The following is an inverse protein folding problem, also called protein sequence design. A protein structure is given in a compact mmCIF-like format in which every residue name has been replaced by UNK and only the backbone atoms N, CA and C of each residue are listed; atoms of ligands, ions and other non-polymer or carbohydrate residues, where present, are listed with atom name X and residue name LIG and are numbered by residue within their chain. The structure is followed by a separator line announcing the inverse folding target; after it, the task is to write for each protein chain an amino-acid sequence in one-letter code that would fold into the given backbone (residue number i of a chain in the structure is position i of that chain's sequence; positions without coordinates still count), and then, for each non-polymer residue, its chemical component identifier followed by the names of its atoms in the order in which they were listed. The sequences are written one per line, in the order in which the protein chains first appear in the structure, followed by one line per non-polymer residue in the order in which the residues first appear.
data_IF_834887359469
#
_entry.id   IF_834887359469
#
_cell.length_a   1.000
_cell.length_b   1.000
_cell.length_c   1.000
_cell.angle_alpha   90.00
_cell.angle_beta   90.00
_cell.angle_gamma   90.00
#
_symmetry.space_group_name_H-M   'P 1'
#
loop_
_entity.id
_entity.type
_entity.pdbx_description
1 polymer ?
#
# COMPACT_ATOMS: atom_id res chain seq x y z
N UNK A 1 -31.61 13.94 -14.11
CA UNK A 1 -30.50 13.78 -12.67
C UNK A 1 -29.52 13.86 -13.56
N UNK A 2 -28.27 14.20 -13.36
CA UNK A 2 -27.07 14.18 -14.15
C UNK A 2 -26.14 13.51 -13.31
N UNK A 3 -25.90 12.10 -13.72
CA UNK A 3 -24.71 11.32 -12.71
C UNK A 3 -23.51 12.18 -12.39
N UNK A 4 -22.91 12.67 -11.69
CA UNK A 4 -21.36 12.88 -11.68
C UNK A 4 -20.70 12.03 -12.12
N UNK A 5 -19.68 12.20 -12.94
CA UNK A 5 -18.98 11.13 -13.74
C UNK A 5 -17.67 11.08 -12.60
N UNK A 6 -17.33 10.07 -12.10
CA UNK A 6 -15.91 9.62 -11.44
C UNK A 6 -14.45 8.79 -11.96
N UNK A 7 -13.50 9.44 -11.24
CA UNK A 7 -12.42 8.07 -12.32
C UNK A 7 -12.52 7.10 -11.57
N UNK A 8 -11.48 6.01 -12.61
CA UNK A 8 -11.03 4.75 -12.46
C UNK A 8 -9.64 4.35 -12.98
N UNK A 9 -9.11 5.11 -11.86
CA UNK A 9 -7.24 4.94 -12.58
C UNK A 9 -6.24 4.74 -11.60
N UNK A 10 -5.37 4.37 -12.01
CA UNK A 10 -3.83 4.76 -11.20
C UNK A 10 -2.76 5.74 -11.70
N UNK A 11 -2.47 6.89 -11.03
CA UNK A 11 -1.63 7.99 -10.96
C UNK A 11 -0.53 7.18 -10.83
N UNK A 12 0.84 8.30 -11.22
CA UNK A 12 2.21 7.69 -11.20
C UNK A 12 2.58 6.23 -11.03
N UNK A 13 2.05 5.33 -12.07
CA UNK A 13 1.88 4.00 -12.23
C UNK A 13 3.05 3.39 -12.93
N UNK A 14 4.47 3.93 -12.61
CA UNK A 14 5.35 3.59 -13.03
C UNK A 14 6.46 2.59 -12.54
N UNK A 15 7.54 1.50 -13.52
CA UNK A 15 8.73 0.71 -12.53
C UNK A 15 9.88 1.70 -11.60
N UNK A 16 9.68 2.78 -11.92
CA UNK A 16 10.10 4.15 -11.23
C UNK A 16 9.50 4.58 -9.47
N UNK A 17 8.42 4.63 -9.69
CA UNK A 17 7.63 5.62 -8.99
C UNK A 17 7.71 5.04 -7.67
N UNK A 18 8.27 5.72 -6.65
CA UNK A 18 7.91 5.11 -5.31
C UNK A 18 6.75 5.69 -4.78
N UNK A 19 5.91 6.45 -5.09
CA UNK A 19 4.50 6.69 -5.05
C UNK A 19 3.12 6.63 -6.07
N UNK A 20 2.10 6.23 -5.26
CA UNK A 20 1.07 6.00 -6.60
C UNK A 20 0.22 6.05 -6.04
N UNK A 21 -0.99 6.97 -6.78
CA UNK A 21 -2.32 7.30 -6.55
C UNK A 21 -2.97 6.28 -7.13
N UNK A 22 -4.07 6.20 -6.37
CA UNK A 22 -5.49 5.35 -6.94
C UNK A 22 -6.73 6.29 -6.55
N UNK A 23 -7.53 6.07 -7.73
CA UNK A 23 -9.16 6.35 -7.63
C UNK A 23 -9.96 5.40 -7.80
N UNK A 24 -11.06 5.58 -7.44
CA UNK A 24 -11.79 4.26 -7.83
C UNK A 24 -13.38 4.91 -6.83
N UNK A 25 -14.29 4.84 -7.80
CA UNK A 25 -15.62 4.93 -7.68
C UNK A 25 -16.07 4.01 -6.02
N UNK A 26 -16.53 4.46 -5.13
CA UNK A 26 -17.14 3.80 -4.10
C UNK A 26 -18.89 2.63 -4.72
N UNK A 27 -18.84 1.71 -4.26
CA UNK A 27 -20.23 0.92 -4.12
C UNK A 27 -21.36 1.93 -3.92
N UNK A 28 -22.34 1.77 -4.25
CA UNK A 28 -23.75 2.79 -3.81
C UNK A 28 -24.14 2.50 -2.72
N UNK A 29 -24.49 3.98 -1.95
CA UNK A 29 -24.44 3.48 -0.71
C UNK A 29 -26.33 3.66 -0.82
N UNK A 30 -26.86 2.97 -0.75
CA UNK A 30 -28.55 3.81 -0.41
C UNK A 30 -29.02 4.18 0.37
N UNK A 31 -29.65 5.07 -0.11
CA UNK A 31 -30.53 6.17 1.42
C UNK A 31 -31.96 6.18 1.30
N UNK A 32 -32.76 6.35 1.80
CA UNK A 32 -34.42 6.57 1.97
C UNK A 32 -34.12 8.49 2.12
N UNK A 33 -35.23 9.00 0.94
CA UNK A 33 -35.31 10.36 1.06
C UNK A 33 -36.39 10.54 1.64
N UNK A 34 -36.66 12.09 2.21
CA UNK A 34 -38.16 12.62 2.05
C UNK A 34 -38.16 14.12 1.42
N UNK A 35 -39.27 14.19 1.58
CA UNK A 35 -39.78 15.44 0.68
C UNK A 35 -40.89 16.32 1.43
N UNK A 36 -41.13 17.29 1.49
CA UNK A 36 -41.44 18.55 2.02
C UNK A 36 -43.05 19.01 0.97
N UNK A 37 -44.04 18.48 1.07
CA UNK A 37 -45.37 18.69 0.71
C UNK A 37 -46.08 19.63 1.29
N UNK A 38 -47.05 20.30 0.83
CA UNK A 38 -48.40 21.39 0.98
C UNK A 38 -49.28 20.52 1.11
N UNK A 39 -50.15 20.41 1.93
CA UNK A 39 -51.62 20.83 1.89
C UNK A 39 -52.12 22.46 1.67
N UNK A 40 -52.83 21.82 0.55
CA UNK A 40 -53.72 23.11 0.02
C UNK A 40 -54.95 22.73 0.42
N UNK A 41 -55.86 24.37 0.72
CA UNK A 41 -56.51 24.73 0.99
C UNK A 41 -58.04 24.26 0.15
N UNK A 42 -59.25 24.45 0.44
CA UNK A 42 -59.97 24.45 -0.83
C UNK A 42 -60.01 25.61 -1.88
N UNK A 43 -59.40 26.52 -1.45
CA UNK A 43 -59.17 27.79 -2.26
C UNK A 43 -57.72 27.26 -3.23
N UNK A 44 -56.64 26.76 -2.81
CA UNK A 44 -55.37 26.35 -3.24
C UNK A 44 -54.54 27.29 -2.59
N UNK A 45 -54.31 27.62 -1.59
CA UNK A 45 -53.82 28.09 -0.62
C UNK A 45 -52.43 27.22 -0.07
N UNK A 46 -51.34 27.15 0.44
CA UNK A 46 -50.34 25.95 1.04
C UNK A 46 -50.91 26.55 2.49
N UNK A 47 -51.09 25.31 3.65
CA UNK A 47 -51.49 25.44 4.93
C UNK A 47 -49.91 25.54 5.94
N UNK A 48 -49.58 24.24 5.52
CA UNK A 48 -48.49 23.81 5.86
C UNK A 48 -47.37 22.51 5.77
N UNK A 49 -46.14 22.70 5.85
CA UNK A 49 -44.80 21.58 5.30
C UNK A 49 -45.58 20.05 6.23
N UNK A 50 -45.38 19.29 5.48
CA UNK A 50 -45.45 18.06 5.91
C UNK A 50 -44.35 17.21 5.06
N UNK A 51 -43.60 16.50 5.88
CA UNK A 51 -42.66 15.42 5.54
C UNK A 51 -42.97 14.33 5.50
N UNK A 52 -43.00 14.34 3.75
CA UNK A 52 -43.66 12.82 3.03
C UNK A 52 -42.47 11.92 2.80
N UNK A 53 -42.10 10.66 2.41
CA UNK A 53 -41.57 9.26 2.17
C UNK A 53 -41.39 10.36 0.89
N UNK A 54 -40.12 9.78 0.41
CA UNK A 54 -39.62 9.93 -1.17
C UNK A 54 -40.16 8.61 -1.57
N UNK A 55 -40.80 8.49 -3.06
CA UNK A 55 -40.95 7.20 -3.82
C UNK A 55 -39.90 6.15 -4.48
N UNK A 56 -38.43 6.89 -4.46
CA UNK A 56 -37.37 6.09 -4.66
C UNK A 56 -36.41 6.68 -3.87
N UNK A 57 -35.51 5.25 -3.67
CA UNK A 57 -34.37 5.42 -2.76
C UNK A 57 -33.47 6.40 -3.66
N UNK A 58 -32.21 6.66 -3.28
CA UNK A 58 -31.15 7.65 -3.67
C UNK A 58 -30.12 6.75 -3.26
N UNK A 59 -28.58 7.02 -4.28
CA UNK A 59 -27.54 6.39 -4.17
C UNK A 59 -26.82 7.31 -3.90
N UNK A 60 -25.62 6.87 -2.75
CA UNK A 60 -24.83 7.94 -2.77
C UNK A 60 -23.21 7.84 -3.03
N UNK A 61 -23.17 8.02 -4.04
CA UNK A 61 -21.87 7.83 -4.75
C UNK A 61 -20.71 8.92 -5.00
N UNK A 62 -19.35 8.83 -4.68
CA UNK A 62 -18.06 9.37 -4.30
C UNK A 62 -17.03 9.08 -5.01
N UNK A 63 -16.34 9.78 -5.07
CA UNK A 63 -14.98 9.36 -5.57
C UNK A 63 -14.30 8.69 -4.28
N UNK A 64 -12.98 7.62 -3.92
CA UNK A 64 -12.35 7.27 -3.25
C UNK A 64 -11.00 6.89 -3.84
N UNK A 65 -9.85 6.75 -2.80
CA UNK A 65 -8.13 7.49 -3.24
C UNK A 65 -7.84 6.83 -2.19
N UNK A 66 -6.22 6.33 -2.82
CA UNK A 66 -5.55 5.85 -1.91
C UNK A 66 -4.52 6.55 -2.58
N UNK A 67 -3.61 7.34 -1.86
CA UNK A 67 -1.83 7.64 -1.78
C UNK A 67 -1.23 6.16 -1.00
N UNK A 68 0.00 6.39 -2.09
CA UNK A 68 0.60 4.71 -1.34
C UNK A 68 2.42 5.42 -1.97
N UNK A 69 3.01 5.31 -0.59
CA UNK A 69 4.67 6.10 -0.75
C UNK A 69 5.30 5.04 0.08
N UNK A 70 6.46 4.63 -0.79
CA UNK A 70 7.66 3.82 -0.21
C UNK A 70 8.59 4.73 0.18
N UNK A 71 9.86 4.11 0.78
CA UNK A 71 10.96 4.38 1.19
C UNK A 71 11.80 3.27 1.62
N UNK A 72 12.92 3.57 1.24
CA UNK A 72 14.18 2.59 1.86
C UNK A 72 14.84 3.81 2.72
N UNK A 73 14.98 2.72 4.10
CA UNK A 73 14.67 3.68 5.09
C UNK A 73 16.57 3.25 5.56
N UNK A 74 16.83 2.06 4.89
CA UNK A 74 18.45 1.67 5.16
C UNK A 74 18.54 0.79 3.79
N UNK A 75 19.20 1.16 2.35
CA UNK A 75 19.81 0.46 1.84
C UNK A 75 20.62 -0.58 2.40
N UNK A 76 20.87 -1.68 1.21
CA UNK A 76 21.41 -3.10 1.70
C UNK A 76 23.20 -2.24 1.52
N UNK A 77 23.31 -1.19 0.87
CA UNK A 77 24.42 -0.56 0.70
C UNK A 77 24.70 0.12 2.08
N UNK A 78 23.88 0.85 2.49
CA UNK A 78 24.07 1.51 3.46
C UNK A 78 24.16 0.28 5.21
N UNK A 79 23.42 -0.56 4.83
CA UNK A 79 23.43 -1.14 5.76
C UNK A 79 24.93 -2.37 6.04
N UNK A 80 25.99 -2.03 4.63
CA UNK A 80 27.23 -2.66 4.91
C UNK A 80 28.49 -1.79 4.66
N UNK A 81 28.17 -0.48 4.69
CA UNK A 81 29.18 0.66 4.68
C UNK A 81 30.37 0.64 5.95
N UNK A 82 29.97 0.33 7.21
CA UNK A 82 30.58 -0.29 7.84
C UNK A 82 31.88 -1.23 7.43
N UNK A 83 31.13 -2.50 7.61
CA UNK A 83 31.76 -3.53 6.85
C UNK A 83 33.23 -3.04 5.75
N UNK A 84 32.67 -2.12 4.40
CA UNK A 84 32.98 -2.20 3.31
C UNK A 84 34.07 -0.92 3.42
N UNK A 85 33.95 -0.28 4.63
CA UNK A 85 35.16 0.65 5.29
C UNK A 85 36.16 0.08 5.60
N UNK A 86 35.71 -0.68 6.57
CA UNK A 86 36.73 -1.06 7.57
C UNK A 86 37.49 -2.55 6.47
N UNK A 87 37.29 -3.08 5.11
CA UNK A 87 37.85 -3.85 4.34
C UNK A 87 38.29 -2.83 3.44
N UNK A 88 38.37 -1.67 3.17
CA UNK A 88 38.48 -0.50 2.41
C UNK A 88 40.82 0.23 3.13
N UNK A 89 40.44 0.08 4.43
CA UNK A 89 41.30 0.20 5.16
C UNK A 89 42.16 -0.71 6.08
N UNK A 90 42.03 -1.89 4.90
CA UNK A 90 42.84 -3.32 5.34
C UNK A 90 42.35 -3.77 7.11
N UNK A 91 41.64 -3.25 7.92
CA UNK A 91 41.24 -3.43 9.00
C UNK A 91 41.26 -5.27 9.59
N UNK A 92 41.54 -5.70 10.02
CA UNK A 92 41.33 -7.44 10.47
C UNK A 92 40.81 -7.47 11.84
N UNK A 93 40.16 -8.82 12.06
CA UNK A 93 39.31 -9.41 12.81
C UNK A 93 37.57 -9.34 12.99
N UNK A 94 36.71 -10.02 13.58
CA UNK A 94 35.21 -10.19 13.17
C UNK A 94 34.61 -8.83 14.07
N UNK A 95 35.21 -8.03 15.19
CA UNK A 95 34.92 -7.00 15.73
C UNK A 95 34.73 -5.98 14.69
N UNK A 96 35.12 -5.91 13.19
CA UNK A 96 34.97 -4.69 12.50
C UNK A 96 33.75 -4.87 11.14
N UNK A 97 33.52 -6.53 11.61
CA UNK A 97 33.14 -7.13 10.54
C UNK A 97 31.45 -7.41 11.08
N UNK A 98 30.31 -6.72 10.69
CA UNK A 98 29.39 -6.52 11.39
C UNK A 98 27.95 -7.45 10.88
N UNK A 99 28.03 -7.61 9.03
CA UNK A 99 27.55 -8.06 8.79
C UNK A 99 27.94 -9.21 7.20
N UNK A 100 29.00 -8.63 6.80
CA UNK A 100 29.46 -9.29 5.84
C UNK A 100 30.98 -9.12 5.41
N UNK A 101 32.17 -10.07 5.53
CA UNK A 101 33.46 -10.47 5.61
C UNK A 101 33.55 -9.95 3.62
N UNK A 102 34.05 -8.65 3.61
CA UNK A 102 34.32 -8.06 2.34
C UNK A 102 35.96 -8.38 2.12
N UNK A 103 36.14 -8.51 1.32
CA UNK A 103 37.85 -8.97 0.54
C UNK A 103 39.03 -7.80 1.28
N UNK A 104 39.82 -7.59 1.35
CA UNK A 104 40.50 -6.82 1.54
C UNK A 104 42.31 -6.80 0.70
N UNK A 105 42.04 -7.73 -0.44
CA UNK A 105 43.31 -7.97 -1.10
C UNK A 105 43.49 -6.70 -1.85
N UNK A 106 44.88 -6.28 -2.17
CA UNK A 106 44.98 -4.88 -2.56
C UNK A 106 44.49 -5.03 -4.22
N UNK A 107 44.18 -5.63 -4.75
CA UNK A 107 43.70 -5.75 -6.19
C UNK A 107 42.25 -6.12 -6.69
N UNK A 108 41.43 -6.60 -5.19
CA UNK A 108 40.07 -6.39 -5.32
C UNK A 108 39.69 -4.95 -4.67
N UNK A 109 40.37 -4.28 -4.70
CA UNK A 109 39.80 -3.07 -3.35
C UNK A 109 39.03 -2.53 -4.70
N UNK A 110 39.27 -2.46 -5.82
CA UNK A 110 38.56 -1.48 -7.19
C UNK A 110 37.12 -1.99 -7.35
N UNK A 111 36.31 -3.05 -7.04
CA UNK A 111 35.12 -3.81 -6.88
C UNK A 111 34.36 -3.16 -5.45
N UNK A 112 33.01 -3.04 -5.91
CA UNK A 112 32.28 -2.37 -4.78
C UNK A 112 32.11 -2.77 -3.62
N UNK A 113 31.71 -4.00 -4.05
CA UNK A 113 31.37 -5.61 -2.90
C UNK A 113 31.90 -6.74 -3.09
N UNK A 114 33.57 -6.49 -2.92
CA UNK A 114 34.09 -7.64 -3.32
C UNK A 114 33.94 -8.88 -2.15
N UNK A 115 33.89 -10.09 -2.37
CA UNK A 115 33.92 -11.17 -0.74
C UNK A 115 34.39 -12.60 -1.62
N UNK A 116 35.17 -13.19 -0.81
CA UNK A 116 35.54 -14.56 -0.92
C UNK A 116 34.76 -15.55 -0.53
N UNK A 117 34.58 -16.32 -1.30
CA UNK A 117 34.06 -17.69 -0.62
C UNK A 117 34.07 -18.21 0.67
N UNK A 118 32.77 -18.78 0.95
CA UNK A 118 32.56 -19.91 2.45
C UNK A 118 32.92 -18.75 3.51
N UNK A 119 33.37 -17.22 3.63
CA UNK A 119 32.28 -16.42 4.69
C UNK A 119 31.79 -16.58 5.08
N UNK A 120 31.30 -15.48 5.97
CA UNK A 120 29.48 -15.42 6.22
C UNK A 120 29.20 -13.79 5.36
N UNK A 121 27.89 -13.87 4.99
CA UNK A 121 27.23 -12.66 4.43
C UNK A 121 25.94 -12.84 4.51
N UNK A 122 25.71 -11.86 5.44
CA UNK A 122 24.40 -11.62 6.49
C UNK A 122 23.29 -10.70 4.92
N UNK A 123 22.07 -11.54 4.52
CA UNK A 123 21.34 -10.65 4.00
C UNK A 123 20.85 -9.41 4.93
N UNK A 124 20.63 -7.88 4.25
CA UNK A 124 20.17 -6.96 5.42
C UNK A 124 19.44 -5.69 4.21
N UNK A 125 18.90 -5.08 4.77
CA UNK A 125 18.01 -3.98 4.40
C UNK A 125 16.81 -3.66 5.48
N UNK A 126 15.96 -2.76 5.28
CA UNK A 126 14.93 -1.81 6.01
C UNK A 126 14.33 -0.73 4.95
N UNK A 127 13.08 -1.37 4.77
CA UNK A 127 11.80 -0.94 3.51
C UNK A 127 10.81 -0.34 4.51
N UNK A 128 10.05 0.85 3.73
CA UNK A 128 8.99 1.37 4.67
C UNK A 128 7.65 1.90 3.35
N UNK A 129 6.70 1.11 4.10
CA UNK A 129 5.43 1.50 3.43
C UNK A 129 4.47 2.98 3.74
N UNK A 130 3.65 3.38 3.18
CA UNK A 130 2.37 4.57 4.04
C UNK A 130 1.43 3.86 3.06
N UNK A 131 0.05 3.91 3.38
CA UNK A 131 -0.67 4.18 2.81
C UNK A 131 -1.68 4.91 3.66
N UNK A 132 -2.50 5.47 2.49
CA UNK A 132 -3.64 6.61 2.99
C UNK A 132 -5.24 6.25 2.23
N UNK A 133 -5.70 5.89 2.35
CA UNK A 133 -7.34 5.83 1.97
C UNK A 133 -8.26 6.24 2.73
N UNK A 134 -8.87 7.16 1.52
CA UNK A 134 -10.31 7.65 1.31
C UNK A 134 -11.58 6.91 0.95
N UNK A 135 -12.27 6.63 1.92
CA UNK A 135 -13.39 5.90 1.48
C UNK A 135 -15.16 6.32 2.27
N UNK A 136 -15.97 6.09 1.22
CA UNK A 136 -17.29 5.77 2.17
C UNK A 136 -18.18 5.23 2.83
N UNK A 137 -18.63 4.65 3.40
CA UNK A 137 -19.51 3.67 4.46
C UNK A 137 -20.88 4.44 5.42
N UNK A 138 -21.57 3.49 5.73
CA UNK A 138 -22.44 3.97 7.02
C UNK A 138 -22.14 3.44 8.48
N UNK A 139 -20.77 3.38 8.62
CA UNK A 139 -20.32 2.79 9.77
C UNK A 139 -18.96 3.32 9.52
N UNK A 140 -18.49 3.58 11.34
CA UNK A 140 -17.00 4.65 11.43
C UNK A 140 -16.07 3.48 11.54
N UNK A 141 -15.97 1.96 11.37
CA UNK A 141 -14.97 1.22 11.38
C UNK A 141 -13.78 1.17 10.48
N UNK A 142 -13.03 0.50 10.29
CA UNK A 142 -12.20 0.24 9.27
C UNK A 142 -13.11 -0.38 7.80
N UNK A 143 -12.29 -0.06 6.76
CA UNK A 143 -12.94 -0.44 5.58
C UNK A 143 -11.53 -1.41 4.95
N UNK A 144 -12.75 -2.42 4.27
CA UNK A 144 -11.73 -3.74 3.51
C UNK A 144 -10.76 -3.13 2.70
N UNK A 145 -11.29 -2.67 2.00
CA UNK A 145 -10.50 -1.16 1.04
C UNK A 145 -9.09 -1.58 1.89
N UNK A 146 -8.77 -0.19 2.44
CA UNK A 146 -7.58 -0.41 3.17
C UNK A 146 -7.10 -1.29 3.55
N UNK A 147 -7.36 -2.47 4.28
CA UNK A 147 -6.77 -3.54 4.90
C UNK A 147 -6.21 -4.57 3.52
N UNK A 148 -7.06 -5.09 2.82
CA UNK A 148 -6.74 -5.59 1.70
C UNK A 148 -5.48 -5.00 0.77
N UNK A 149 -5.57 -3.64 0.46
CA UNK A 149 -4.93 -2.87 -0.39
C UNK A 149 -2.97 -3.50 0.35
N UNK A 150 -3.31 -3.26 1.61
CA UNK A 150 -1.88 -3.02 2.51
C UNK A 150 -1.64 -4.51 2.90
N UNK A 151 -2.74 -5.39 2.96
CA UNK A 151 -1.81 -6.51 2.96
C UNK A 151 -1.00 -7.17 1.19
N UNK A 152 -1.45 -6.32 0.13
CA UNK A 152 -1.46 -6.82 -1.16
C UNK A 152 0.43 -5.97 -1.44
N UNK A 153 0.30 -4.81 -0.70
CA UNK A 153 1.61 -4.22 -0.43
C UNK A 153 2.25 -5.02 0.04
N UNK A 154 2.23 -5.63 1.16
CA UNK A 154 3.10 -6.55 1.67
C UNK A 154 3.54 -7.70 1.43
N UNK A 155 2.78 -8.66 0.71
CA UNK A 155 2.38 -9.17 0.13
C UNK A 155 3.31 -9.42 -1.39
N UNK A 156 3.54 -8.01 -1.90
CA UNK A 156 4.43 -7.93 -2.99
C UNK A 156 5.71 -7.43 -2.97
N UNK A 157 6.07 -7.59 -1.65
CA UNK A 157 7.61 -7.21 -1.22
C UNK A 157 8.43 -8.79 -1.52
N UNK A 158 9.58 -8.43 -2.49
CA UNK A 158 10.69 -9.73 -2.81
C UNK A 158 11.92 -9.12 -2.42
N UNK A 159 12.63 -9.85 -1.53
CA UNK A 159 14.13 -9.96 -1.20
C UNK A 159 14.59 -11.33 -2.11
N UNK A 160 15.47 -10.82 -3.13
CA UNK A 160 16.05 -11.67 -4.13
C UNK A 160 17.35 -11.61 -4.47
N UNK A 161 18.27 -12.99 -4.45
CA UNK A 161 18.93 -12.94 -4.28
C UNK A 161 20.07 -14.70 -5.06
N UNK A 162 20.60 -14.54 -5.92
CA UNK A 162 21.59 -15.42 -6.60
C UNK A 162 22.85 -16.13 -5.71
N UNK A 163 22.81 -15.25 -4.67
CA UNK A 163 24.50 -15.73 -3.71
C UNK A 163 23.43 -17.35 -3.35
N UNK A 164 24.62 -18.27 -3.23
CA UNK A 164 24.87 -19.74 -3.21
C UNK A 164 25.46 -19.62 -1.60
N UNK A 165 24.62 -20.22 -1.00
CA UNK A 165 24.61 -20.02 0.68
C UNK A 165 24.86 -21.72 1.24
N UNK A 166 25.60 -21.50 2.59
CA UNK A 166 26.13 -23.82 2.61
C UNK A 166 24.58 -23.44 3.57
N UNK A 167 23.84 -24.82 4.08
CA UNK A 167 23.11 -24.57 5.09
C UNK A 167 23.38 -26.15 5.97
N UNK A 168 22.79 -26.32 6.94
CA UNK A 168 23.46 -27.27 8.32
C UNK A 168 24.00 -28.43 8.10
N UNK A 169 23.68 -28.99 6.72
CA UNK A 169 23.89 -30.08 5.88
C UNK A 169 24.93 -30.03 5.43
N UNK A 170 25.45 -28.81 5.19
CA UNK A 170 26.79 -28.44 4.38
C UNK A 170 26.21 -28.96 2.92
N UNK A 171 25.25 -28.72 2.01
CA UNK A 171 24.40 -28.40 1.55
C UNK A 171 24.45 -26.99 0.65
N UNK A 172 24.63 -26.69 -0.32
CA UNK A 172 24.29 -25.86 -1.32
C UNK A 172 23.23 -25.27 -1.67
N UNK A 173 22.46 -23.98 -1.39
CA UNK A 173 21.37 -23.89 -1.53
C UNK A 173 21.18 -22.28 -1.35
N UNK A 174 20.19 -21.58 -2.00
CA UNK A 174 19.73 -20.13 -2.31
C UNK A 174 19.53 -19.55 -0.91
N UNK A 175 19.08 -18.51 -0.57
CA UNK A 175 18.50 -17.81 0.58
C UNK A 175 17.37 -18.24 1.18
N UNK A 176 16.30 -18.64 0.33
CA UNK A 176 15.18 -19.58 0.50
C UNK A 176 15.34 -20.44 1.03
N UNK A 177 16.19 -21.54 1.19
CA UNK A 177 16.88 -22.63 1.46
C UNK A 177 16.37 -23.59 0.56
N UNK A 178 16.58 -23.22 -1.09
CA UNK A 178 16.13 -23.87 -2.32
C UNK A 178 17.35 -23.98 -3.00
N UNK A 179 16.62 -24.95 -4.05
CA UNK A 179 18.32 -24.99 -5.32
C UNK A 179 18.79 -23.78 -5.74
N UNK A 180 20.24 -23.54 -5.17
CA UNK A 180 21.38 -22.48 -5.84
C UNK A 180 21.49 -22.51 -7.09
N UNK A 181 20.77 -23.42 -8.11
CA UNK A 181 20.50 -22.99 -9.42
C UNK A 181 19.61 -21.74 -9.97
N UNK A 182 18.89 -21.72 -8.88
CA UNK A 182 17.76 -20.75 -9.15
C UNK A 182 17.96 -19.31 -8.27
N UNK A 183 18.07 -18.29 -8.21
CA UNK A 183 17.82 -17.88 -7.24
C UNK A 183 16.67 -17.54 -6.28
N UNK A 184 17.24 -17.40 -5.26
CA UNK A 184 15.97 -17.26 -4.07
C UNK A 184 15.57 -15.92 -3.68
N UNK A 185 13.79 -16.22 -3.52
CA UNK A 185 13.40 -15.35 -3.18
C UNK A 185 12.45 -15.38 -1.94
N UNK A 186 13.25 -14.23 -0.73
CA UNK A 186 12.05 -13.92 0.30
C UNK A 186 11.06 -13.30 0.17
N UNK A 187 9.87 -13.37 0.82
CA UNK A 187 8.29 -12.93 0.60
C UNK A 187 8.30 -12.34 2.39
N UNK A 188 7.28 -11.72 2.47
CA UNK A 188 6.80 -11.89 3.55
C UNK A 188 5.47 -12.60 4.24
N UNK A 189 5.08 -13.69 3.08
CA UNK A 189 4.28 -15.29 3.34
C UNK A 189 5.31 -16.36 3.36
N UNK A 190 6.62 -16.17 2.77
CA UNK A 190 7.61 -17.01 2.65
C UNK A 190 9.21 -16.35 2.83
N UNK A 191 9.04 -16.25 4.91
CA UNK A 191 10.03 -15.18 5.35
C UNK A 191 10.84 -15.82 6.11
N UNK A 192 11.18 -17.42 5.66
CA UNK A 192 11.91 -18.01 6.09
C UNK A 192 12.99 -18.48 5.11
N UNK A 193 14.44 -18.62 5.59
CA UNK A 193 15.57 -18.80 4.99
C UNK A 193 16.34 -19.88 4.87
N UNK A 194 17.68 -19.77 4.70
CA UNK A 194 18.85 -21.28 5.44
C UNK A 194 17.99 -21.52 6.60
N UNK A 195 18.34 -22.47 7.34
CA UNK A 195 18.19 -23.63 8.22
C UNK A 195 16.53 -23.36 9.54
N UNK A 196 16.00 -22.30 8.12
CA UNK A 196 14.34 -22.22 9.14
C UNK A 196 14.26 -20.96 9.94
N UNK A 197 15.48 -20.18 9.85
CA UNK A 197 15.47 -18.79 10.30
C UNK A 197 14.54 -17.84 9.58
N UNK A 198 13.87 -17.12 10.79
CA UNK A 198 12.80 -15.81 10.09
C UNK A 198 14.31 -14.95 9.40
N UNK A 199 14.20 -14.24 7.93
CA UNK A 199 14.78 -13.46 7.59
C UNK A 199 13.64 -12.18 7.20
N UNK A 200 12.56 -12.42 7.11
CA UNK A 200 11.65 -10.96 6.53
C UNK A 200 11.17 -10.92 8.42
N UNK A 201 10.83 -9.77 8.50
CA UNK A 201 9.79 -9.34 9.53
C UNK A 201 9.13 -8.41 8.80
N UNK A 202 7.53 -8.49 9.27
CA UNK A 202 6.83 -6.77 8.86
C UNK A 202 6.07 -6.55 9.83
N UNK A 203 6.39 -5.52 10.33
CA UNK A 203 5.47 -4.65 11.62
C UNK A 203 4.97 -3.16 11.22
N UNK A 204 3.19 -3.48 11.69
CA UNK A 204 2.97 -2.33 11.50
C UNK A 204 3.20 -1.05 12.57
N UNK A 205 3.58 0.26 12.09
CA UNK A 205 4.43 0.44 13.01
C UNK A 205 3.35 1.42 13.32
N UNK A 206 2.25 2.58 12.52
CA UNK A 206 1.55 3.28 12.82
C UNK A 206 -0.03 2.78 12.11
N UNK A 207 -1.15 3.01 13.17
CA UNK A 207 -2.35 2.94 12.43
C UNK A 207 -3.57 3.86 12.91
N UNK A 208 -3.94 4.45 11.92
CA UNK A 208 -5.19 6.04 12.11
C UNK A 208 -6.26 5.64 11.35
N UNK A 209 -7.13 5.75 12.18
CA UNK A 209 -8.64 5.41 11.56
C UNK A 209 -9.64 6.75 11.71
N UNK A 210 -9.88 7.42 10.91
CA UNK A 210 -10.26 8.90 11.42
C UNK A 210 -11.97 8.84 10.79
N UNK A 211 -12.84 9.16 10.72
CA UNK A 211 -14.20 9.21 10.86
C UNK A 211 -14.77 10.12 10.65
N UNK A 212 -15.28 10.91 9.47
CA UNK A 212 -16.05 12.56 9.35
C UNK A 212 -17.21 12.14 9.12
N UNK A 213 -18.31 12.22 10.10
CA UNK A 213 -20.10 11.96 9.50
C UNK A 213 -20.25 13.05 8.34
N UNK A 214 -20.42 12.70 7.15
CA UNK A 214 -21.14 13.72 6.07
C UNK A 214 -22.41 14.23 6.76
N UNK A 215 -22.66 15.61 6.82
CA UNK A 215 -23.56 16.09 7.48
C UNK A 215 -24.80 16.77 6.38
N UNK A 216 -26.04 16.27 7.15
CA UNK A 216 -26.88 16.87 6.50
C UNK A 216 -28.33 17.21 7.25
N UNK A 217 -29.05 18.27 7.08
CA UNK A 217 -30.00 18.84 7.23
C UNK A 217 -31.41 18.84 6.65
N UNK A 218 -32.38 18.19 7.95
CA UNK A 218 -33.26 18.04 7.13
C UNK A 218 -34.77 18.16 8.26
N UNK A 219 -34.29 19.15 8.93
CA UNK A 219 -35.03 19.53 10.16
C UNK A 219 -36.44 20.37 9.53
N UNK A 220 -36.22 20.79 8.02
CA UNK A 220 -37.31 21.57 7.65
C UNK A 220 -36.88 21.64 6.21
N UNK A 221 -37.99 22.11 5.45
CA UNK A 221 -38.12 22.43 4.01
C UNK A 221 -37.15 23.65 3.47
N UNK A 222 -36.64 24.18 2.86
CA UNK A 222 -35.16 25.11 2.33
C UNK A 222 -35.93 25.34 1.55
N UNK A 223 -36.32 26.79 0.94
CA UNK A 223 -36.64 27.03 -0.52
C UNK A 223 -35.51 27.50 -1.05
N UNK A 224 -34.34 27.94 -0.58
CA UNK A 224 -33.15 28.49 -1.08
C UNK A 224 -32.04 27.43 -0.21
N UNK A 225 -31.43 26.60 -1.77
CA UNK A 225 -30.78 25.43 -1.36
C UNK A 225 -29.47 25.84 -0.74
N UNK A 226 -29.05 27.13 -1.04
CA UNK A 226 -27.78 27.44 -0.06
C UNK A 226 -28.21 27.51 1.41
N UNK A 227 -29.37 27.65 1.87
CA UNK A 227 -29.57 27.97 2.93
C UNK A 227 -29.51 26.46 4.28
N UNK A 228 -29.83 25.18 2.72
CA UNK A 228 -29.30 23.81 3.67
C UNK A 228 -28.22 23.85 3.83
N UNK A 229 -27.58 23.42 4.81
CA UNK A 229 -26.46 23.13 5.37
C UNK A 229 -25.53 21.87 5.07
N UNK A 230 -26.46 20.95 4.46
CA UNK A 230 -26.22 19.82 3.72
C UNK A 230 -24.95 19.78 3.31
N UNK A 231 -23.96 18.91 3.11
CA UNK A 231 -22.69 18.36 2.49
C UNK A 231 -23.38 18.36 1.22
N UNK A 232 -22.34 19.00 0.09
CA UNK A 232 -22.60 19.09 -1.20
C UNK A 232 -22.64 17.55 -1.95
N UNK A 233 -21.78 16.52 -1.63
CA UNK A 233 -21.90 14.80 -1.75
C UNK A 233 -23.89 14.69 -1.66
N UNK A 234 -24.50 14.64 -0.36
CA UNK A 234 -25.52 14.61 -0.39
C UNK A 234 -26.72 15.62 -1.80
N UNK A 235 -26.20 16.56 -1.70
CA UNK A 235 -27.09 17.77 -2.66
C UNK A 235 -26.73 17.11 -4.04
N UNK A 236 -25.39 16.69 -4.27
CA UNK A 236 -25.22 15.77 -6.00
C UNK A 236 -26.01 14.43 -5.73
N UNK A 237 -26.54 13.83 -4.50
CA UNK A 237 -27.39 12.77 -4.41
C UNK A 237 -28.52 12.86 -4.45
N UNK A 238 -29.24 13.97 -4.61
CA UNK A 238 -30.85 14.41 -3.93
C UNK A 238 -31.52 15.22 -5.33
N UNK A 239 -32.53 15.10 -5.63
CA UNK A 239 -33.47 16.12 -6.50
C UNK A 239 -33.81 16.95 -5.85
N UNK A 240 -33.53 18.33 -6.97
CA UNK A 240 -34.18 19.50 -6.70
C UNK A 240 -32.84 20.54 -6.21
N UNK A 241 -32.03 19.81 -6.63
CA UNK A 241 -30.61 20.61 -6.19
C UNK A 241 -30.05 20.95 -7.26
N UNK A 242 -29.05 21.91 -7.43
CA UNK A 242 -28.10 22.31 -8.79
C UNK A 242 -27.01 21.76 -8.98
N UNK A 243 -26.66 21.08 -7.91
CA UNK A 243 -25.52 19.93 -7.56
C UNK A 243 -25.32 18.45 -8.16
N UNK A 244 -27.05 18.65 -8.56
CA UNK A 244 -27.68 16.69 -9.21
C UNK A 244 -27.99 17.36 -10.15
N UNK A 245 -27.85 18.64 -10.94
CA UNK A 245 -28.10 18.57 -12.02
C UNK A 245 -30.01 18.72 -12.53
N UNK A 246 -30.39 19.07 -10.95
CA UNK A 246 -32.04 18.97 -11.05
C UNK A 246 -32.94 20.12 -10.17
N UNK A 247 -32.05 20.43 -10.58
CA UNK A 247 -32.93 22.42 -9.71
C UNK A 247 -34.18 22.80 -10.54
N UNK A 248 -33.85 21.74 -11.75
CA UNK A 248 -35.48 21.83 -12.59
C UNK A 248 -36.69 21.19 -11.72
N UNK A 249 -36.53 20.47 -11.19
CA UNK A 249 -37.89 20.15 -9.77
C UNK A 249 -38.38 20.50 -8.59
N UNK A 250 -37.00 21.41 -8.51
CA UNK A 250 -37.35 22.45 -7.50
C UNK A 250 -38.37 24.02 -8.09
N UNK A 251 -37.99 24.08 -9.18
CA UNK A 251 -38.53 25.14 -9.94
C UNK A 251 -40.06 25.45 -10.65
N UNK A 252 -39.84 23.89 -11.23
CA UNK A 252 -41.24 23.51 -11.87
C UNK A 252 -42.32 22.86 -10.87
N UNK A 253 -41.92 22.09 -9.70
CA UNK A 253 -42.86 21.52 -8.53
C UNK A 253 -42.72 21.73 -7.31
N UNK A 254 -41.62 22.92 -6.69
CA UNK A 254 -41.45 23.51 -5.52
C UNK A 254 -41.47 22.47 -4.79
N UNK A 255 -40.33 21.28 -5.27
CA UNK A 255 -39.97 20.29 -4.26
C UNK A 255 -38.56 19.82 -4.15
N UNK A 256 -38.07 19.73 -3.33
CA UNK A 256 -36.43 19.10 -3.17
C UNK A 256 -36.73 18.14 -2.22
N UNK A 257 -35.09 17.14 -2.46
CA UNK A 257 -35.02 16.37 -1.30
C UNK A 257 -34.12 16.50 -0.15
N UNK A 258 -34.73 15.51 0.98
CA UNK A 258 -33.50 15.55 1.86
C UNK A 258 -33.58 14.30 2.41
N UNK A 259 -32.31 14.02 3.32
CA UNK A 259 -31.80 12.57 3.86
C UNK A 259 -33.19 11.78 4.88
N UNK A 260 -33.67 11.17 4.01
CA UNK A 260 -34.31 10.60 6.07
C UNK A 260 -33.98 10.28 7.02
N UNK A 261 -34.22 10.57 8.13
CA UNK A 261 -33.64 10.94 9.46
C UNK A 261 -33.12 9.18 9.87
N UNK A 262 -31.90 9.45 10.68
CA UNK A 262 -30.79 8.44 11.19
C UNK A 262 -30.07 7.50 10.40
N UNK A 263 -29.86 8.30 8.91
CA UNK A 263 -29.39 7.09 7.79
C UNK A 263 -27.84 7.91 7.89
N UNK A 264 -26.88 7.36 8.21
CA UNK A 264 -25.51 8.13 8.12
C UNK A 264 -24.58 7.60 7.23
N UNK A 265 -23.79 8.72 6.50
CA UNK A 265 -22.39 8.34 5.64
C UNK A 265 -21.44 8.99 6.62
N UNK A 266 -20.35 8.38 6.30
CA UNK A 266 -19.01 8.84 7.23
C UNK A 266 -17.91 8.86 5.96
N UNK A 267 -16.98 9.75 5.84
CA UNK A 267 -15.89 9.74 5.00
C UNK A 267 -14.45 9.22 6.28
N UNK A 268 -14.50 7.74 5.57
CA UNK A 268 -13.17 7.17 6.49
C UNK A 268 -11.45 7.34 5.94
N UNK A 269 -11.12 7.52 6.80
CA UNK A 269 -9.73 8.11 6.15
C UNK A 269 -8.92 7.33 7.04
N UNK A 270 -8.14 6.11 6.59
CA UNK A 270 -7.39 5.23 7.40
C UNK A 270 -5.70 5.33 6.51
N UNK A 271 -4.80 5.47 7.61
CA UNK A 271 -3.48 5.23 7.24
C UNK A 271 -2.98 4.43 8.36
N UNK A 272 -2.12 3.89 7.37
CA UNK A 272 -1.32 2.88 8.14
C UNK A 272 0.19 2.74 7.47
N UNK A 273 1.04 2.61 8.48
CA UNK A 273 2.59 2.58 8.25
C UNK A 273 2.91 1.15 8.39
N UNK A 274 4.04 0.92 7.55
CA UNK A 274 4.49 -0.87 7.71
C UNK A 274 6.04 -0.53 7.55
N UNK A 275 6.64 -1.39 8.46
CA UNK A 275 7.81 -1.83 8.34
C UNK A 275 8.57 -2.65 8.12
N UNK A 276 9.30 -3.08 7.53
CA UNK A 276 9.89 -4.53 6.20
C UNK A 276 11.59 -4.79 6.99
N UNK A 277 11.75 -5.68 7.24
CA UNK A 277 13.31 -5.83 8.45
C UNK A 277 13.35 -7.04 7.26
N UNK A 278 14.66 -6.74 7.06
CA UNK A 278 15.43 -7.75 6.12
C UNK A 278 16.54 -8.34 7.55
N UNK A 279 16.35 -9.37 8.02
CA UNK A 279 17.27 -10.38 9.04
C UNK A 279 17.62 -8.95 10.30
N UNK A 280 16.56 -8.98 10.78
CA UNK A 280 16.50 -7.77 11.83
C UNK A 280 17.35 -8.63 12.95
N UNK A 281 17.66 -9.68 13.05
CA UNK A 281 18.38 -10.51 14.50
C UNK A 281 19.76 -10.53 14.27
N UNK A 282 20.24 -10.12 12.79
CA UNK A 282 21.46 -10.34 12.77
C UNK A 282 22.33 -11.43 12.30
N UNK A 283 21.25 -12.54 12.32
CA UNK A 283 21.42 -13.96 11.95
C UNK A 283 22.80 -14.31 10.95
N UNK A 284 23.90 -14.86 11.44
CA UNK A 284 24.87 -15.55 10.57
C UNK A 284 25.02 -16.38 9.35
N UNK A 285 24.89 -15.98 8.24
CA UNK A 285 24.89 -17.08 7.56
C UNK A 285 26.27 -17.03 6.39
N UNK A 286 26.78 -18.44 5.84
CA UNK A 286 27.78 -18.24 5.09
C UNK A 286 27.36 -18.99 3.83
N UNK A 287 28.24 -18.31 3.14
CA UNK A 287 28.14 -18.66 1.65
C UNK A 287 29.06 -19.65 1.05
N UNK A 288 28.36 -20.44 0.23
CA UNK A 288 29.39 -21.84 -0.08
C UNK A 288 30.81 -21.29 -0.57
N UNK A 289 31.87 -22.31 0.28
CA UNK A 289 33.04 -22.68 0.71
C UNK A 289 33.45 -22.70 -1.12
N UNK A 290 32.70 -23.35 -2.14
CA UNK A 290 33.22 -23.67 -3.57
C UNK A 290 32.48 -22.67 -4.09
N UNK A 291 31.76 -22.09 -3.90
CA UNK A 291 31.07 -20.60 -4.76
C UNK A 291 31.83 -19.86 -5.91
N UNK A 292 31.32 -20.56 -7.27
CA UNK A 292 32.34 -20.16 -8.34
C UNK A 292 32.44 -18.33 -8.12
N UNK A 293 33.51 -18.25 -8.31
CA UNK A 293 34.00 -16.55 -8.79
C UNK A 293 32.58 -16.23 -10.12
N UNK A 294 32.52 -14.64 -9.73
CA UNK A 294 31.78 -14.13 -11.21
C UNK A 294 30.88 -12.89 -10.16
N UNK A 295 29.86 -12.73 -10.95
CA UNK A 295 28.87 -12.07 -10.35
C UNK A 295 27.63 -12.19 -9.41
N UNK A 296 27.35 -11.63 -8.77
CA UNK A 296 25.97 -12.47 -8.05
C UNK A 296 25.32 -10.75 -8.05
N UNK A 297 24.06 -10.94 -7.46
CA UNK A 297 23.19 -9.71 -6.74
C UNK A 297 22.44 -9.75 -5.73
N UNK A 298 22.17 -8.85 -5.30
CA UNK A 298 20.81 -8.66 -4.17
C UNK A 298 20.02 -7.64 -4.76
N UNK A 299 18.75 -8.02 -5.21
CA UNK A 299 17.90 -7.19 -5.62
C UNK A 299 16.17 -7.02 -4.43
N UNK A 300 15.92 -5.80 -4.15
CA UNK A 300 15.05 -5.53 -3.53
C UNK A 300 13.63 -5.08 -4.36
N UNK A 301 12.50 -5.36 -4.72
CA UNK A 301 11.72 -5.27 -5.52
C UNK A 301 9.71 -5.32 -4.95
N UNK A 302 8.99 -4.86 -5.51
CA UNK A 302 7.16 -5.10 -5.21
C UNK A 302 7.46 -5.84 -6.42
N UNK A 303 6.47 -7.01 -6.17
CA UNK A 303 5.96 -7.35 -7.54
C UNK A 303 4.74 -6.84 -7.78
N UNK A 304 4.05 -6.54 -8.98
CA UNK A 304 2.65 -6.07 -9.54
C UNK A 304 1.72 -6.55 -8.59
N UNK A 305 0.74 -5.54 -8.77
CA UNK A 305 -0.78 -5.76 -7.88
C UNK A 305 -1.81 -5.66 -9.14
N UNK A 306 -2.02 -7.02 -9.16
CA UNK A 306 -3.31 -6.84 -10.41
C UNK A 306 -4.71 -6.24 -9.44
N UNK A 307 -5.15 -4.97 -9.65
CA UNK A 307 -6.17 -4.37 -8.98
C UNK A 307 -7.68 -5.16 -9.39
N UNK A 308 -7.75 -5.56 -10.53
CA UNK A 308 -8.92 -6.24 -10.90
C UNK A 308 -9.07 -7.83 -10.63
N UNK A 309 -8.28 -8.64 -9.85
CA UNK A 309 -8.67 -9.84 -9.09
C UNK A 309 -8.10 -9.71 -8.06
N UNK A 310 -8.56 -8.39 -7.38
CA UNK A 310 -9.21 -8.55 -5.69
C UNK A 310 -10.24 -8.46 -5.78
N UNK A 311 -10.42 -9.40 -4.77
CA UNK A 311 -11.85 -9.28 -4.43
C UNK A 311 -12.83 -8.79 -3.36
N UNK A 312 -14.32 -8.44 -3.71
CA UNK A 312 -15.18 -8.04 -2.56
C UNK A 312 -13.87 -6.53 -2.30
N UNK A 313 -13.60 -5.35 -3.28
CA UNK A 313 -13.03 -4.54 -2.76
C UNK A 313 -13.70 -3.24 -3.92
N UNK A 314 -14.08 -2.48 -4.02
CA UNK A 314 -14.69 -1.40 -4.68
C UNK A 314 -13.44 -0.95 -6.03
N UNK A 315 -12.04 -0.55 -5.87
CA UNK A 315 -10.86 -0.92 -6.58
C UNK A 315 -11.13 -1.46 -7.70
N UNK A 316 -11.45 -2.90 -7.30
CA UNK A 316 -11.26 -3.64 -8.16
C UNK A 316 -11.79 -3.81 -9.75
N UNK A 317 -12.64 -2.39 -10.08
CA UNK A 317 -13.25 -2.14 -10.91
C UNK A 317 -12.58 -1.47 -11.85
N UNK A 318 -11.27 -0.50 -11.12
CA UNK A 318 -10.18 -0.40 -12.35
C UNK A 318 -9.91 -1.09 -13.21
N UNK A 319 -9.52 -2.53 -12.73
CA UNK A 319 -9.24 -3.49 -14.12
C UNK A 319 -7.98 -3.15 -14.75
N UNK A 320 -7.07 -2.27 -13.27
CA UNK A 320 -5.67 -2.68 -13.94
C UNK A 320 -4.93 -2.86 -13.28
N UNK A 321 -3.34 -2.95 -13.46
CA UNK A 321 -2.51 -3.59 -12.46
C UNK A 321 -1.14 -2.16 -11.97
N UNK A 322 -1.13 -2.31 -10.83
CA UNK A 322 -0.41 -1.09 -10.19
C UNK A 322 1.36 -1.45 -9.88
N UNK A 323 1.94 -1.03 -10.48
CA UNK A 323 3.18 -1.51 -11.06
C UNK A 323 4.41 -1.61 -10.16
N UNK A 324 4.67 -2.78 -9.98
CA UNK A 324 6.19 -3.11 -8.84
C UNK A 324 6.97 -1.88 -9.32
N UNK A 325 7.72 -1.42 -7.82
CA UNK A 325 9.39 -0.73 -8.14
C UNK A 325 10.46 -1.73 -7.61
N UNK A 326 11.21 -1.54 -8.31
CA UNK A 326 13.06 -1.81 -7.60
C UNK A 326 13.31 -0.97 -6.52
N UNK A 327 13.24 -1.50 -5.43
CA UNK A 327 13.61 -0.47 -3.81
C UNK A 327 14.91 -0.59 -3.84
N UNK A 328 16.00 -1.73 -4.06
CA UNK A 328 16.80 -1.54 -3.87
C UNK A 328 18.10 -2.74 -4.83
N UNK A 329 19.27 -2.47 -4.95
CA UNK A 329 20.06 -3.53 -5.89
C UNK A 329 21.46 -3.02 -5.87
N UNK A 330 22.29 -4.33 -5.38
CA UNK A 330 23.45 -4.55 -5.14
C UNK A 330 24.22 -5.72 -6.13
N UNK A 331 25.33 -5.41 -6.73
CA UNK A 331 25.99 -6.28 -7.10
C UNK A 331 26.88 -7.02 -6.67
N UNK A 332 27.36 -8.17 -6.12
CA UNK A 332 28.37 -8.63 -5.50
C UNK A 332 29.38 -9.26 -6.32
N UNK A 333 30.89 -9.03 -6.30
CA UNK A 333 32.06 -9.91 -6.83
C UNK A 333 32.76 -10.90 -5.91
N UNK A 334 32.36 -12.00 -6.19
CA UNK A 334 33.14 -13.33 -6.08
C UNK A 334 34.22 -13.63 -6.42
N UNK A 335 35.35 -13.75 -5.72
CA UNK A 335 37.06 -13.81 -6.14
C UNK A 335 37.45 -14.57 -4.99
N UNK A 336 38.15 -15.70 -5.28
CA UNK A 336 38.85 -17.19 -4.14
C UNK A 336 37.51 -17.31 -3.25
N UNK A 337 38.62 -18.14 -2.75
CA UNK A 337 37.86 -18.66 -1.84
C UNK A 337 38.31 -18.79 -0.23
N UNK A 338 37.94 -19.16 1.30
CA UNK A 338 38.13 -19.19 1.93
C UNK A 338 39.51 -20.47 2.25
N UNK A 339 39.41 -20.91 1.44
CA UNK A 339 40.48 -22.44 1.06
C UNK A 339 41.89 -21.76 0.45
N UNK A 340 41.89 -20.77 -0.13
CA UNK A 340 43.29 -19.81 -0.79
C UNK A 340 43.76 -18.72 0.69
N UNK A 341 42.79 -18.83 1.65
CA UNK A 341 43.42 -17.83 2.82
C UNK A 341 44.00 -18.52 4.19
N UNK A 342 43.77 -20.12 3.89
CA UNK A 342 44.03 -20.78 4.91
C UNK A 342 45.86 -21.67 4.60
N UNK A 343 45.78 -21.86 3.36
CA UNK A 343 46.93 -22.20 2.40
C UNK A 343 48.27 -21.25 2.94
#
# INVERSE_FOLDING_TARGET
MKKKEYENKIGNNYDKDFKAKILWTNSPIKFDVIRYMFHLDAAGNPKTWEAVPGRYQREFVQQCSADIDWNVTSSIKQEYEQDREAARQGKRGQAFYNKVVFATDKNLISYDYPIKSGYYFNPAGKYTFEVTTVNYKTGQGKTKEHEELVNALINSFRYESNLIYINGSNQAVNIANGSYKTPGILTAKNNKGIGGKELISVKTTEYKNIANEIPYYSDKPYENENENKSHDFWKMSMEGYSLSGSLDSYTKYKYREYVAGNQKVYEITETTKVEIVVNGDNNKFYTHPKMPDGEYYIRVWLDNINLGKMSGVDYSSINDTLKGVILDNIKITVKGSIYDDIS
#
